data_IF_126166450636
#
_entry.id   IF_126166450636
#
_cell.length_a   1.000
_cell.length_b   1.000
_cell.length_c   1.000
_cell.angle_alpha   90.00
_cell.angle_beta   90.00
_cell.angle_gamma   90.00
#
_symmetry.space_group_name_H-M   'P 1'
#
loop_
_entity.id
_entity.type
_entity.pdbx_description
1 polymer ?
#
# COMPACT_ATOMS: atom_id res chain seq x y z
N UNK A 1 45.51 27.37 1.37
CA UNK A 1 44.65 26.57 1.03
C UNK A 1 45.25 24.92 1.16
N UNK A 2 44.63 24.38 2.12
CA UNK A 2 44.79 22.95 2.63
C UNK A 2 43.00 22.42 1.90
N UNK A 3 43.75 21.39 1.03
CA UNK A 3 42.92 20.53 0.55
C UNK A 3 42.72 19.46 1.35
N UNK A 4 41.64 19.35 1.87
CA UNK A 4 40.71 18.49 2.61
C UNK A 4 40.58 17.65 1.46
N UNK A 5 40.66 16.61 0.67
CA UNK A 5 40.63 15.14 0.24
C UNK A 5 39.89 14.42 1.45
N UNK A 6 38.89 14.19 1.75
CA UNK A 6 38.19 12.80 2.13
C UNK A 6 38.25 11.94 1.12
N UNK A 7 39.10 11.54 1.03
CA UNK A 7 39.42 9.99 0.07
C UNK A 7 37.88 9.29 1.03
N UNK A 8 36.55 9.26 0.59
CA UNK A 8 35.47 7.68 0.49
C UNK A 8 36.25 6.77 -0.31
N UNK A 9 36.73 6.13 1.07
CA UNK A 9 37.33 4.69 0.52
C UNK A 9 35.65 4.23 0.36
N UNK A 10 35.50 3.58 -0.84
CA UNK A 10 34.17 2.72 -1.46
C UNK A 10 34.65 1.73 -1.10
N UNK A 11 34.76 1.03 0.53
CA UNK A 11 34.66 -0.63 0.66
C UNK A 11 33.26 -0.42 0.92
N UNK A 12 32.24 -0.32 -0.32
CA UNK A 12 30.99 -1.18 -0.04
C UNK A 12 31.47 -2.69 -0.15
N UNK A 13 31.59 -3.72 0.83
CA UNK A 13 32.00 -4.82 1.40
C UNK A 13 30.53 -5.66 0.58
N UNK A 14 30.29 -5.81 -0.74
CA UNK A 14 29.59 -6.32 -2.03
C UNK A 14 29.05 -7.98 -1.25
N UNK A 15 29.10 -8.16 0.41
CA UNK A 15 29.09 -9.67 0.35
C UNK A 15 28.57 -9.45 2.27
N UNK A 16 28.15 -8.16 2.59
CA UNK A 16 27.25 -8.03 3.18
C UNK A 16 26.14 -8.72 3.23
N UNK A 17 25.63 -9.14 2.34
CA UNK A 17 24.28 -10.60 2.07
C UNK A 17 23.87 -10.80 3.81
N UNK A 18 23.26 -10.23 4.22
CA UNK A 18 21.58 -10.42 5.22
C UNK A 18 21.47 -11.21 4.93
N UNK A 19 21.78 -12.92 4.83
CA UNK A 19 21.20 -14.04 4.84
C UNK A 19 20.24 -13.52 5.97
N UNK A 20 18.70 -13.72 5.98
CA UNK A 20 17.49 -13.36 6.53
C UNK A 20 17.01 -15.08 6.72
N UNK A 21 18.35 -16.01 7.63
CA UNK A 21 17.81 -17.59 7.92
C UNK A 21 15.94 -17.10 8.46
N UNK A 22 14.91 -17.40 7.58
CA UNK A 22 13.65 -17.26 8.03
C UNK A 22 13.79 -19.28 8.59
N UNK A 23 13.76 -19.42 9.33
CA UNK A 23 13.56 -20.39 10.53
C UNK A 23 12.10 -20.42 10.76
N UNK A 24 11.36 -20.60 9.93
CA UNK A 24 10.16 -20.89 10.14
C UNK A 24 9.50 -22.18 9.19
N UNK A 25 9.74 -23.23 10.67
CA UNK A 25 9.01 -24.86 10.62
C UNK A 25 7.67 -24.17 10.80
N UNK A 26 6.41 -23.26 9.80
CA UNK A 26 5.24 -23.88 9.82
C UNK A 26 4.55 -24.02 8.48
N UNK A 27 4.37 -25.54 8.79
CA UNK A 27 3.50 -26.28 6.98
C UNK A 27 2.21 -25.47 7.49
N UNK A 28 2.18 -24.38 6.26
CA UNK A 28 1.01 -23.34 5.97
C UNK A 28 0.98 -23.82 4.73
N UNK A 29 0.18 -24.76 4.46
CA UNK A 29 -0.14 -24.97 3.09
C UNK A 29 -0.75 -23.27 1.81
N UNK A 30 0.29 -23.55 1.17
CA UNK A 30 0.37 -22.29 0.47
C UNK A 30 -0.31 -22.58 -0.57
N UNK A 31 -1.21 -21.64 -0.66
CA UNK A 31 -2.39 -21.52 -1.78
C UNK A 31 -1.18 -20.64 -2.58
N UNK A 32 -0.25 -20.56 -3.25
CA UNK A 32 0.64 -19.83 -3.51
C UNK A 32 0.37 -20.08 -5.23
N UNK A 33 -0.29 -20.75 -5.77
CA UNK A 33 -0.55 -20.57 -6.95
C UNK A 33 -1.45 -19.43 -7.72
N UNK A 34 -1.95 -18.39 -7.00
CA UNK A 34 -2.51 -17.70 -7.32
C UNK A 34 -2.35 -16.36 -7.30
N UNK A 35 -1.38 -15.85 -6.32
CA UNK A 35 -0.56 -14.69 -6.11
C UNK A 35 1.03 -14.19 -6.89
N UNK A 36 1.36 -16.10 -7.67
CA UNK A 36 2.75 -15.63 -8.15
C UNK A 36 2.59 -14.91 -9.25
N UNK A 37 1.38 -14.54 -9.83
CA UNK A 37 1.00 -13.51 -11.24
C UNK A 37 0.84 -12.25 -10.93
N UNK A 38 0.42 -11.96 -9.81
CA UNK A 38 0.50 -10.61 -9.67
C UNK A 38 2.02 -10.23 -8.98
N UNK A 39 2.60 -11.45 -8.09
CA UNK A 39 3.91 -10.90 -7.83
C UNK A 39 4.78 -10.07 -9.03
N UNK A 40 4.94 -11.19 -10.19
CA UNK A 40 6.10 -10.69 -10.83
C UNK A 40 5.99 -9.39 -10.55
N UNK A 41 7.41 -8.61 -11.45
CA UNK A 41 7.60 -6.94 -11.77
C UNK A 41 6.72 -6.94 -12.97
N UNK A 42 6.40 -7.83 -14.62
CA UNK A 42 5.82 -7.21 -14.79
C UNK A 42 4.21 -7.28 -15.18
N UNK A 43 3.97 -8.03 -14.20
CA UNK A 43 1.80 -7.73 -13.66
C UNK A 43 1.79 -6.53 -12.88
N UNK A 44 2.68 -6.28 -11.56
CA UNK A 44 2.69 -4.78 -11.41
C UNK A 44 2.87 -3.28 -12.50
N UNK A 45 3.96 -3.60 -13.48
CA UNK A 45 3.55 -2.86 -14.77
C UNK A 45 2.25 -3.14 -15.42
N UNK A 46 1.70 -3.41 -15.45
CA UNK A 46 0.36 -4.26 -16.73
C UNK A 46 -0.40 -3.26 -15.49
N UNK A 47 -0.55 -3.65 -14.36
CA UNK A 47 -1.88 -2.82 -13.30
C UNK A 47 -1.79 -1.76 -13.30
N UNK A 48 -0.34 -1.10 -13.32
CA UNK A 48 0.04 0.47 -13.01
C UNK A 48 -0.45 1.12 -14.42
N UNK A 49 -0.21 0.61 -15.34
CA UNK A 49 -0.21 1.19 -16.70
C UNK A 49 -1.97 1.15 -16.91
N UNK A 50 -2.77 -0.03 -16.71
CA UNK A 50 -4.32 0.13 -16.64
C UNK A 50 -4.73 1.00 -16.15
N UNK A 51 -4.27 1.17 -14.08
CA UNK A 51 -4.84 1.98 -13.46
C UNK A 51 -4.90 3.52 -14.38
N UNK A 52 -3.22 3.77 -14.71
CA UNK A 52 -3.05 5.01 -15.41
C UNK A 52 -4.28 5.44 -16.75
N UNK A 53 -4.49 4.63 -17.43
CA UNK A 53 -5.58 4.54 -18.79
C UNK A 53 -6.76 5.10 -18.09
N UNK A 54 -7.04 4.29 -16.89
CA UNK A 54 -8.81 4.23 -16.44
C UNK A 54 -8.77 5.24 -15.86
N UNK A 55 -7.67 6.45 -15.17
CA UNK A 55 -7.47 7.45 -14.05
C UNK A 55 -7.73 8.19 -15.92
N UNK A 56 -6.62 8.33 -16.54
CA UNK A 56 -7.27 8.99 -17.83
C UNK A 56 -8.91 9.16 -18.49
N UNK A 57 -9.36 8.39 -18.24
CA UNK A 57 -10.47 7.67 -19.63
C UNK A 57 -11.60 8.66 -18.01
N UNK A 58 -11.34 8.50 -16.79
CA UNK A 58 -12.28 9.27 -16.01
C UNK A 58 -12.00 10.37 -15.73
N UNK A 59 -10.90 11.41 -15.83
CA UNK A 59 -10.58 12.82 -15.93
C UNK A 59 -10.91 13.34 -17.41
N UNK A 60 -10.96 12.79 -18.46
CA UNK A 60 -11.04 13.24 -20.15
C UNK A 60 -13.01 13.01 -19.88
N UNK A 61 -13.37 11.94 -19.22
CA UNK A 61 -15.10 11.79 -19.14
C UNK A 61 -15.60 13.30 -18.90
N UNK A 62 -14.77 13.95 -17.73
CA UNK A 62 -15.47 14.99 -17.24
C UNK A 62 -15.11 14.88 -15.28
N UNK A 63 -14.64 13.58 -15.07
CA UNK A 63 -14.78 13.22 -13.70
C UNK A 63 -13.44 14.23 -12.66
N UNK A 64 -13.64 14.47 -11.64
CA UNK A 64 -12.55 15.55 -11.03
C UNK A 64 -12.07 14.83 -9.79
N UNK A 65 -11.00 15.19 -9.42
CA UNK A 65 -10.43 14.12 -8.06
C UNK A 65 -10.52 15.12 -6.70
N UNK A 66 -11.31 15.07 -5.79
CA UNK A 66 -11.82 16.04 -4.50
C UNK A 66 -10.41 15.32 -3.57
N UNK A 67 -9.77 16.68 -2.99
CA UNK A 67 -8.77 16.19 -1.37
C UNK A 67 -9.86 16.45 -0.43
N UNK A 68 -9.98 15.55 0.26
CA UNK A 68 -10.45 15.42 0.99
C UNK A 68 -9.69 15.28 2.43
N UNK A 69 -9.67 16.14 4.20
CA UNK A 69 -9.13 16.45 4.94
C UNK A 69 -9.37 15.12 6.01
N UNK A 70 -8.62 14.69 6.63
CA UNK A 70 -8.59 13.47 7.52
C UNK A 70 -9.39 13.35 8.47
N UNK A 71 -10.32 14.57 8.28
CA UNK A 71 -11.22 14.88 9.66
C UNK A 71 -12.56 14.71 9.08
N UNK A 72 -12.54 14.65 7.84
CA UNK A 72 -14.69 14.93 7.28
C UNK A 72 -14.79 13.28 6.84
N UNK A 73 -16.27 13.30 7.92
CA UNK A 73 -16.82 11.88 7.76
C UNK A 73 -18.28 12.86 7.10
N UNK A 74 -18.45 11.93 5.90
CA UNK A 74 -19.43 11.79 4.74
C UNK A 74 -20.99 12.09 5.25
N UNK A 75 -21.07 11.25 6.86
CA UNK A 75 -22.60 11.39 7.09
C UNK A 75 -22.11 11.27 9.04
N UNK A 76 -22.76 12.71 9.47
CA UNK A 76 -22.38 13.26 10.58
C UNK A 76 -23.23 12.42 12.21
N UNK A 77 -22.40 11.83 12.77
CA UNK A 77 -23.08 11.02 13.80
C UNK A 77 -24.99 10.55 14.28
N UNK A 78 -25.42 9.93 13.82
CA UNK A 78 -27.23 10.12 13.63
C UNK A 78 -27.17 9.94 15.40
N UNK A 79 -28.41 10.44 15.95
CA UNK A 79 -28.91 10.46 17.38
C UNK A 79 -29.06 9.23 17.81
N UNK A 80 -29.14 8.47 18.43
CA UNK A 80 -29.10 6.99 19.02
C UNK A 80 -31.20 7.10 19.06
N UNK A 81 -31.42 6.32 18.64
CA UNK A 81 -32.95 6.04 18.87
C UNK A 81 -33.21 5.00 20.12
N UNK A 82 -33.86 5.98 21.38
CA UNK A 82 -33.82 5.29 22.48
C UNK A 82 -35.19 4.52 22.25
N UNK A 83 -35.22 3.01 22.46
CA UNK A 83 -36.47 2.50 21.99
C UNK A 83 -36.74 2.13 23.85
N UNK A 84 -36.13 2.10 24.45
CA UNK A 84 -36.51 2.29 26.18
C UNK A 84 -37.67 2.72 26.52
N UNK A 85 -38.34 1.51 26.84
CA UNK A 85 -39.92 2.26 27.54
C UNK A 85 -41.07 1.79 26.49
N UNK A 86 -40.82 1.40 25.02
CA UNK A 86 -41.56 0.91 23.99
C UNK A 86 -42.16 -0.46 24.51
N UNK A 87 -41.34 -0.99 25.40
CA UNK A 87 -42.15 -2.23 25.62
C UNK A 87 -43.03 -2.09 26.63
N UNK A 88 -44.20 -2.50 27.15
CA UNK A 88 -44.81 -2.46 28.25
C UNK A 88 -44.25 -3.33 29.42
N UNK A 89 -44.21 -2.67 30.75
CA UNK A 89 -43.90 -3.77 31.83
C UNK A 89 -44.61 -4.49 32.33
#
# INVERSE_FOLDING_TARGET
>A
MAKNDIEMDDDFNENDDMVLENDSDDDVVSKASADDEFSSEAARRRMREAMAAEVEAFLSRGGSIQHIEPNVMADPPRKPQTSYGSRPI
#
